data_IF_637585677300
#
_entry.id   IF_637585677300
#
_cell.length_a   1.000
_cell.length_b   1.000
_cell.length_c   1.000
_cell.angle_alpha   90.00
_cell.angle_beta   90.00
_cell.angle_gamma   90.00
#
_symmetry.space_group_name_H-M   'P 1'
#
loop_
_entity.id
_entity.type
_entity.pdbx_description
1 polymer ?
#
# COMPACT_ATOMS: atom_id res chain seq x y z
N UNK A 1 -1.26 39.87 -47.97
CA UNK A 1 -0.29 39.15 -47.79
C UNK A 1 0.22 39.85 -46.40
N UNK A 2 0.68 38.16 -46.34
CA UNK A 2 1.43 38.02 -44.72
C UNK A 2 0.86 38.28 -43.86
N UNK A 3 1.16 36.91 -42.73
CA UNK A 3 1.57 35.87 -42.76
C UNK A 3 1.09 34.77 -41.79
N UNK A 4 0.93 33.41 -40.74
CA UNK A 4 0.92 32.62 -40.32
C UNK A 4 1.95 33.35 -38.92
N UNK A 5 0.90 32.72 -37.71
CA UNK A 5 2.37 32.35 -36.94
C UNK A 5 1.21 31.02 -35.78
N UNK A 6 0.86 30.34 -35.97
CA UNK A 6 0.87 28.83 -35.46
C UNK A 6 2.04 29.11 -34.13
N UNK A 7 1.33 28.75 -32.76
CA UNK A 7 2.00 28.34 -31.61
C UNK A 7 0.64 27.32 -31.02
N UNK A 8 1.03 26.41 -31.77
CA UNK A 8 0.74 24.93 -30.95
C UNK A 8 1.80 24.59 -29.59
N UNK A 9 1.29 25.70 -28.81
CA UNK A 9 1.46 25.14 -27.64
C UNK A 9 0.94 23.79 -26.72
N UNK A 10 1.90 22.82 -27.24
CA UNK A 10 1.09 21.16 -26.59
C UNK A 10 1.75 21.34 -25.18
N UNK A 11 0.96 21.64 -24.12
CA UNK A 11 1.06 21.47 -22.92
C UNK A 11 0.49 19.70 -23.00
N UNK A 12 1.51 19.19 -23.06
CA UNK A 12 1.83 17.50 -22.29
C UNK A 12 0.89 17.78 -20.77
N UNK A 13 0.19 16.78 -20.72
CA UNK A 13 0.03 16.78 -19.16
C UNK A 13 0.89 16.39 -18.68
N UNK A 14 1.70 17.20 -17.59
CA UNK A 14 2.65 17.51 -16.70
C UNK A 14 1.33 15.70 -16.20
N UNK A 15 2.14 14.61 -16.38
CA UNK A 15 1.93 13.18 -15.54
C UNK A 15 1.63 13.80 -13.74
N UNK A 16 0.31 13.96 -13.52
CA UNK A 16 -0.14 14.41 -12.15
C UNK A 16 0.60 13.09 -11.47
N UNK A 17 1.85 13.50 -10.47
CA UNK A 17 2.21 12.62 -9.53
C UNK A 17 0.90 12.51 -8.56
N UNK A 18 0.36 11.45 -7.91
CA UNK A 18 -0.44 11.38 -7.17
C UNK A 18 -0.05 11.35 -5.93
N UNK A 19 0.20 11.95 -4.22
CA UNK A 19 0.89 12.42 -3.56
C UNK A 19 0.17 11.50 -2.71
N UNK A 20 1.16 10.14 -2.01
CA UNK A 20 0.06 9.34 -1.64
C UNK A 20 1.19 9.59 0.10
N UNK A 21 0.28 8.87 0.84
CA UNK A 21 1.19 9.07 2.63
C UNK A 21 2.24 7.75 2.70
N UNK A 22 1.91 6.87 2.12
CA UNK A 22 3.40 6.16 1.89
C UNK A 22 4.41 6.33 0.56
N UNK A 23 4.38 7.42 -0.15
CA UNK A 23 5.16 7.73 -1.08
C UNK A 23 4.18 8.68 -2.84
N UNK A 24 5.14 8.45 -3.30
CA UNK A 24 4.64 8.78 -4.48
C UNK A 24 4.88 7.75 -6.12
N UNK A 25 4.06 7.61 -6.61
CA UNK A 25 3.95 7.11 -8.20
C UNK A 25 3.93 7.94 -9.29
N UNK A 26 4.52 7.48 -10.30
CA UNK A 26 4.32 7.74 -11.40
C UNK A 26 4.32 6.37 -12.77
N UNK A 27 4.57 6.66 -13.66
CA UNK A 27 4.66 5.58 -14.80
C UNK A 27 5.31 3.91 -14.61
N UNK A 28 6.52 4.89 -14.25
CA UNK A 28 7.86 3.65 -14.59
C UNK A 28 8.68 3.56 -12.97
N UNK A 29 7.71 4.28 -12.17
CA UNK A 29 8.38 4.01 -10.85
C UNK A 29 7.50 4.42 -9.67
N UNK A 30 7.89 3.69 -8.51
CA UNK A 30 6.83 4.40 -7.04
C UNK A 30 8.32 4.30 -6.05
N UNK A 31 8.13 5.44 -5.38
CA UNK A 31 9.22 5.99 -4.84
C UNK A 31 8.28 5.71 -3.59
N UNK A 32 8.90 4.74 -2.62
CA UNK A 32 8.32 4.56 -0.67
C UNK A 32 9.23 5.71 0.01
N UNK A 33 8.05 6.40 1.03
CA UNK A 33 9.09 7.23 1.73
C UNK A 33 10.01 6.59 2.89
N UNK A 34 10.77 6.71 3.87
CA UNK A 34 11.33 6.67 4.60
C UNK A 34 10.69 5.76 5.64
N UNK A 35 9.21 6.73 6.02
CA UNK A 35 8.38 5.62 7.18
C UNK A 35 7.95 4.33 6.78
N UNK A 36 7.62 4.34 5.32
CA UNK A 36 6.73 3.11 4.87
C UNK A 36 7.95 2.54 4.36
N UNK A 37 8.86 2.52 4.07
CA UNK A 37 10.25 1.67 4.02
C UNK A 37 11.12 1.19 5.60
N UNK A 38 10.51 1.92 6.35
CA UNK A 38 10.73 1.18 8.02
C UNK A 38 9.73 -0.17 8.23
N UNK A 39 8.68 0.82 8.04
CA UNK A 39 6.97 0.04 8.46
C UNK A 39 7.06 -1.55 7.86
N UNK A 40 7.69 -1.30 6.79
CA UNK A 40 7.42 -2.55 5.56
C UNK A 40 8.53 -3.44 5.94
N UNK A 41 9.68 -3.17 6.91
CA UNK A 41 10.78 -4.01 6.52
C UNK A 41 10.34 -4.63 8.63
N UNK A 42 9.73 -3.95 9.15
CA UNK A 42 9.21 -4.27 10.68
C UNK A 42 7.90 -5.03 10.38
N UNK A 43 7.20 -5.16 9.52
CA UNK A 43 5.36 -5.56 9.01
C UNK A 43 6.32 -7.31 8.08
N UNK A 44 7.17 -7.55 7.98
CA UNK A 44 8.15 -8.52 7.10
C UNK A 44 8.96 -9.03 8.41
N UNK A 45 9.64 -8.66 9.58
CA UNK A 45 10.40 -9.39 10.35
C UNK A 45 8.98 -9.92 11.40
N UNK A 46 8.03 -9.13 11.25
CA UNK A 46 7.25 -9.26 12.19
C UNK A 46 6.32 -10.75 11.87
N UNK A 47 5.80 -10.67 10.37
CA UNK A 47 5.21 -11.74 9.36
C UNK A 47 5.95 -13.17 9.41
N UNK A 48 7.13 -12.85 9.20
CA UNK A 48 8.32 -14.01 9.33
C UNK A 48 8.12 -15.15 10.76
N UNK A 49 7.90 -14.67 11.95
CA UNK A 49 7.37 -15.36 12.79
C UNK A 49 6.64 -15.74 12.97
N UNK A 50 5.05 -15.73 11.81
CA UNK A 50 4.53 -16.85 11.56
C UNK A 50 4.51 -18.42 10.91
N UNK A 51 6.17 -17.99 10.26
CA UNK A 51 6.36 -19.32 9.93
C UNK A 51 5.26 -19.53 8.27
N UNK A 52 4.89 -19.12 8.00
CA UNK A 52 4.05 -18.75 7.12
C UNK A 52 4.90 -18.77 5.09
N UNK A 53 4.61 -19.35 4.68
CA UNK A 53 5.36 -19.52 3.15
C UNK A 53 4.78 -18.11 2.71
N UNK A 54 6.24 -16.75 2.66
CA UNK A 54 6.16 -15.63 1.75
C UNK A 54 5.24 -15.85 0.46
N UNK A 55 5.68 -16.69 -0.24
CA UNK A 55 5.33 -16.96 -2.10
C UNK A 55 3.80 -17.43 -1.81
N UNK A 56 3.61 -17.66 -0.81
CA UNK A 56 1.76 -17.54 -0.61
C UNK A 56 0.96 -16.25 -1.14
N UNK A 57 1.81 -15.12 -0.63
CA UNK A 57 1.13 -13.78 -0.68
C UNK A 57 1.68 -13.12 -1.67
N UNK A 58 0.72 -12.18 -1.82
CA UNK A 58 0.74 -10.63 -2.10
C UNK A 58 1.16 -9.57 -1.11
N UNK A 59 1.94 -8.66 -1.21
CA UNK A 59 2.19 -7.63 -0.13
C UNK A 59 1.90 -6.15 -0.92
N UNK A 60 0.50 -5.90 -0.21
CA UNK A 60 -0.47 -4.78 -0.34
C UNK A 60 0.32 -3.41 0.20
N UNK A 61 0.27 -2.34 -0.16
CA UNK A 61 0.47 -0.95 0.33
C UNK A 61 -0.30 0.23 -0.04
N UNK A 62 -1.12 0.72 1.16
CA UNK A 62 -2.21 1.58 0.77
C UNK A 62 -2.25 2.80 2.14
N UNK A 63 -2.73 4.08 1.49
CA UNK A 63 -3.41 4.94 2.54
C UNK A 63 -4.64 4.24 3.04
N UNK A 64 -5.09 4.26 4.37
CA UNK A 64 -5.75 4.44 5.28
C UNK A 64 -5.75 5.31 6.29
N UNK A 65 -7.35 6.07 6.39
CA UNK A 65 -7.93 6.83 6.77
C UNK A 65 -8.46 5.94 8.12
N UNK A 66 -8.24 6.21 9.64
CA UNK A 66 -8.81 5.89 10.92
C UNK A 66 -10.04 6.11 10.77
N UNK A 67 -11.09 5.21 10.81
CA UNK A 67 -12.56 5.26 10.60
C UNK A 67 -13.19 5.92 12.08
N UNK A 68 -13.70 7.10 11.94
CA UNK A 68 -14.29 8.36 13.62
C UNK A 68 -14.47 7.75 14.42
N UNK A 69 -14.77 6.48 14.86
CA UNK A 69 -15.21 5.71 15.93
C UNK A 69 -14.03 5.83 16.79
N UNK A 70 -12.98 5.86 16.85
CA UNK A 70 -11.92 5.99 17.46
C UNK A 70 -11.01 7.08 17.49
N UNK A 71 -11.27 8.19 16.61
CA UNK A 71 -10.11 9.35 16.62
C UNK A 71 -10.75 10.26 16.85
N UNK A 72 -10.52 11.66 17.72
CA UNK A 72 -10.72 13.18 17.44
C UNK A 72 -10.42 13.54 16.29
N UNK A 73 -9.47 13.14 16.04
CA UNK A 73 -8.77 14.02 14.50
C UNK A 73 -8.88 12.72 13.45
N UNK A 74 -8.59 13.12 12.00
CA UNK A 74 -8.65 12.39 11.03
C UNK A 74 -7.26 11.48 10.50
N UNK A 75 -6.96 10.30 11.43
CA UNK A 75 -5.18 10.18 11.26
C UNK A 75 -5.73 9.15 9.78
N UNK A 76 -3.94 9.75 9.34
CA UNK A 76 -4.06 8.89 8.32
C UNK A 76 -2.68 7.69 8.59
N UNK A 77 -3.20 6.42 7.87
CA UNK A 77 -1.93 5.77 8.25
C UNK A 77 -1.76 4.72 7.13
N UNK A 78 -0.86 4.37 6.62
CA UNK A 78 0.04 3.52 5.78
C UNK A 78 -0.47 2.08 6.07
N UNK A 79 -1.31 1.54 5.79
CA UNK A 79 -1.55 -0.38 5.85
C UNK A 79 -0.65 -1.07 4.87
N UNK A 80 0.03 -1.95 5.41
CA UNK A 80 0.68 -2.88 4.76
C UNK A 80 0.32 -4.12 5.30
N UNK A 81 -0.48 -4.89 3.77
CA UNK A 81 -0.77 -5.87 3.80
C UNK A 81 -0.53 -7.13 3.59
N UNK A 82 -0.07 -8.57 4.25
CA UNK A 82 0.09 -9.97 3.49
C UNK A 82 -0.91 -10.30 3.02
N UNK A 83 -1.64 -10.34 1.95
CA UNK A 83 -2.77 -10.93 2.11
C UNK A 83 -2.48 -12.25 1.06
N UNK A 84 -3.02 -13.81 1.51
CA UNK A 84 -2.73 -15.07 1.59
C UNK A 84 -3.74 -15.18 -0.22
N UNK A 85 -2.88 -15.61 -1.22
CA UNK A 85 -3.34 -16.08 -2.56
C UNK A 85 -4.53 -16.95 -2.45
N UNK A 86 -5.17 -17.20 -3.43
CA UNK A 86 -6.23 -18.38 -3.68
C UNK A 86 -5.31 -19.69 -3.93
N UNK A 87 -5.83 -20.94 -4.14
CA UNK A 87 -5.56 -22.03 -4.26
C UNK A 87 -5.54 -21.59 -5.69
N UNK A 88 -5.20 -22.08 -6.43
CA UNK A 88 -5.52 -21.88 -7.56
C UNK A 88 -6.30 -23.42 -8.43
N UNK A 89 -7.32 -22.78 -8.87
CA UNK A 89 -8.68 -23.44 -9.27
C UNK A 89 -9.57 -23.78 -7.87
N UNK A 90 -9.32 -23.12 -7.03
CA UNK A 90 -10.64 -23.01 -6.23
C UNK A 90 -11.11 -21.46 -6.15
N UNK A 91 -12.06 -20.99 -6.19
CA UNK A 91 -12.68 -19.77 -5.62
C UNK A 91 -14.15 -20.13 -4.64
N UNK A 92 -14.47 -19.53 -3.62
CA UNK A 92 -15.15 -19.51 -2.76
C UNK A 92 -14.85 -18.42 -1.35
N UNK A 93 -15.92 -18.64 -0.38
CA UNK A 93 -16.02 -17.34 0.59
C UNK A 93 -14.82 -17.74 1.80
N UNK A 94 -14.26 -16.51 1.98
CA UNK A 94 -13.66 -16.25 3.13
C UNK A 94 -12.24 -17.06 3.21
N UNK A 95 -11.50 -17.18 3.95
CA UNK A 95 -10.23 -18.27 4.08
C UNK A 95 -10.06 -19.22 3.73
N UNK A 96 -11.45 -20.10 3.99
CA UNK A 96 -10.76 -21.64 3.47
C UNK A 96 -10.40 -22.43 1.80
N UNK A 97 -9.99 -20.97 1.31
CA UNK A 97 -9.10 -21.34 0.02
C UNK A 97 -8.30 -20.09 -0.25
N UNK A 98 -7.53 -20.17 0.66
CA UNK A 98 -6.51 -19.39 0.94
C UNK A 98 -4.99 -20.01 1.23
N UNK A 99 -3.95 -20.10 1.00
CA UNK A 99 -2.60 -20.58 0.99
C UNK A 99 -2.11 -19.85 2.22
N UNK A 100 -2.54 -19.41 2.89
CA UNK A 100 -2.31 -19.34 4.09
C UNK A 100 -3.10 -18.20 5.17
N UNK A 101 -3.27 -17.68 5.90
CA UNK A 101 -3.77 -16.54 6.91
C UNK A 101 -3.21 -14.83 6.50
N UNK A 102 -3.84 -14.15 6.27
CA UNK A 102 -3.52 -12.53 5.76
C UNK A 102 -3.82 -12.01 7.04
N UNK A 103 -2.21 -11.03 6.80
CA UNK A 103 -2.48 -10.22 8.09
C UNK A 103 -1.99 -8.83 7.26
N UNK A 104 -2.95 -7.94 8.37
CA UNK A 104 -2.61 -6.57 8.01
C UNK A 104 -1.78 -5.51 9.03
N UNK A 105 -0.87 -4.74 9.10
CA UNK A 105 0.41 -4.00 9.45
C UNK A 105 -0.53 -2.35 9.36
N UNK A 106 -0.68 -1.46 10.59
CA UNK A 106 -0.68 -0.35 10.47
C UNK A 106 0.23 0.02 10.54
N UNK A 107 1.07 1.29 9.79
CA UNK A 107 2.35 2.12 10.26
C UNK A 107 1.66 3.79 10.57
N UNK A 108 2.06 3.99 11.37
CA UNK A 108 2.31 5.64 11.38
C UNK A 108 3.24 5.62 10.37
N UNK A 109 2.51 7.34 9.22
CA UNK A 109 3.12 7.55 8.29
C UNK A 109 4.64 8.66 8.46
N UNK A 110 4.63 8.94 10.38
CA UNK A 110 5.55 9.85 10.63
C UNK A 110 7.06 9.16 10.70
N UNK A 111 7.10 8.06 11.55
CA UNK A 111 8.18 7.36 11.79
C UNK A 111 8.36 5.90 11.40
N UNK A 112 7.31 5.22 10.75
CA UNK A 112 6.84 3.84 10.69
C UNK A 112 6.94 3.11 11.37
N UNK A 113 6.73 3.05 12.39
CA UNK A 113 6.07 2.48 13.90
C UNK A 113 4.57 1.45 13.41
N UNK A 114 4.62 0.01 13.64
CA UNK A 114 3.95 -0.45 13.69
C UNK A 114 2.42 0.30 14.85
N UNK A 115 1.43 0.90 14.54
CA UNK A 115 0.76 1.15 15.58
C UNK A 115 -0.50 -0.05 15.70
N UNK A 116 -1.05 -0.85 14.76
CA UNK A 116 -2.11 -1.79 14.74
C UNK A 116 -1.85 -3.59 13.81
N UNK A 117 -1.95 -4.78 14.50
CA UNK A 117 -2.09 -5.88 14.02
C UNK A 117 -3.15 -6.05 13.60
N UNK A 118 -4.16 -6.22 12.39
CA UNK A 118 -5.25 -7.09 12.68
C UNK A 118 -4.64 -8.30 11.57
N UNK A 119 -5.61 -9.63 11.59
CA UNK A 119 -5.31 -10.53 11.49
C UNK A 119 -5.05 -11.81 12.50
N UNK A 120 -5.05 -13.23 12.20
CA UNK A 120 -4.44 -14.03 13.38
C UNK A 120 -3.05 -14.60 12.64
N UNK A 121 -2.55 -14.85 13.40
CA UNK A 121 -0.97 -15.44 13.11
C UNK A 121 -0.76 -16.83 13.39
#
# INVERSE_FOLDING_TARGET
MKACLLIVALIFPISAMSDLNFGSMNRNSIILNTATTVGLKAAYEDFEKSGQDLNNFEVHIRDVKASKEDATDEENFISVAFVAKFIQGKRGLGNANRLGESINYLISPEDGKIVKIYGTK
#
